data_IF_852714277177
#
_entry.id   IF_852714277177
#
_cell.length_a   1.000
_cell.length_b   1.000
_cell.length_c   1.000
_cell.angle_alpha   90.00
_cell.angle_beta   90.00
_cell.angle_gamma   90.00
#
_symmetry.space_group_name_H-M   'P 1'
#
loop_
_entity.id
_entity.type
_entity.pdbx_description
1 polymer ?
#
# COMPACT_ATOMS: atom_id res chain seq x y z
N UNK A 1 15.38 -52.22 -6.83
CA UNK A 1 15.58 -50.92 -6.84
C UNK A 1 14.28 -50.30 -5.58
N UNK A 2 14.76 -49.62 -4.94
CA UNK A 2 14.05 -49.01 -3.78
C UNK A 2 13.92 -47.25 -3.81
N UNK A 3 13.07 -46.82 -4.24
CA UNK A 3 13.01 -45.56 -4.29
C UNK A 3 13.52 -44.86 -2.85
N UNK A 4 14.46 -43.25 -3.37
CA UNK A 4 14.97 -42.80 -1.63
C UNK A 4 13.36 -42.12 -1.39
N UNK A 5 13.74 -41.82 -0.07
CA UNK A 5 12.87 -41.45 0.74
C UNK A 5 13.06 -40.16 0.45
N UNK A 6 11.54 -39.01 0.89
CA UNK A 6 11.97 -37.86 0.28
C UNK A 6 12.47 -36.87 1.51
N UNK A 7 13.87 -36.43 1.22
CA UNK A 7 14.70 -35.61 2.13
C UNK A 7 13.74 -34.58 2.80
N UNK A 8 13.52 -34.73 4.37
CA UNK A 8 12.58 -33.75 5.20
C UNK A 8 13.95 -32.47 5.46
N UNK A 9 13.86 -31.31 4.46
CA UNK A 9 14.97 -30.14 4.45
C UNK A 9 14.39 -29.65 5.95
N UNK A 10 15.48 -29.92 6.76
CA UNK A 10 15.72 -29.94 8.14
C UNK A 10 15.56 -27.97 7.69
N UNK A 11 14.84 -26.97 8.07
CA UNK A 11 14.79 -24.99 7.36
C UNK A 11 15.61 -24.65 9.38
N UNK A 12 16.71 -24.03 9.30
CA UNK A 12 17.44 -23.38 10.10
C UNK A 12 16.81 -21.96 10.59
N UNK A 13 16.47 -21.41 9.18
CA UNK A 13 16.45 -19.83 9.73
C UNK A 13 14.75 -19.55 8.34
N UNK A 14 14.30 -18.36 9.06
CA UNK A 14 13.26 -17.85 8.21
C UNK A 14 13.29 -16.57 7.98
N UNK A 15 13.09 -16.28 6.83
CA UNK A 15 12.73 -14.58 6.71
C UNK A 15 11.32 -14.31 6.40
N UNK A 16 11.18 -13.26 6.99
CA UNK A 16 9.56 -12.95 7.10
C UNK A 16 9.82 -11.53 6.85
N UNK A 17 8.52 -11.40 5.48
CA UNK A 17 8.20 -10.23 5.11
C UNK A 17 7.45 -9.18 5.85
N UNK A 18 8.19 -7.78 6.31
CA UNK A 18 7.21 -6.66 6.98
C UNK A 18 5.83 -6.48 6.47
N UNK A 19 5.50 -5.85 5.35
CA UNK A 19 4.78 -5.21 4.33
C UNK A 19 3.24 -6.68 4.38
N UNK A 20 2.75 -6.54 4.82
CA UNK A 20 1.36 -7.98 4.07
C UNK A 20 1.56 -8.89 5.08
N UNK A 21 2.46 -9.15 5.85
CA UNK A 21 2.67 -10.45 6.59
C UNK A 21 2.86 -10.61 7.96
N UNK A 22 3.90 -9.21 8.62
CA UNK A 22 4.05 -9.03 10.29
C UNK A 22 3.03 -7.69 10.72
N UNK A 23 3.03 -7.05 9.46
CA UNK A 23 1.84 -5.24 9.60
C UNK A 23 1.31 -5.79 8.82
N UNK A 24 0.12 -5.35 9.09
CA UNK A 24 -1.07 -4.76 7.89
C UNK A 24 -1.23 -3.24 7.68
N UNK A 25 -0.18 -3.16 6.76
CA UNK A 25 0.13 -1.66 6.07
C UNK A 25 -1.20 -0.96 5.10
N UNK A 26 -1.77 -2.13 4.37
CA UNK A 26 -2.99 -1.40 3.91
C UNK A 26 -4.38 -0.99 4.23
N UNK A 27 -4.13 -0.82 5.66
CA UNK A 27 -5.29 -0.32 6.34
C UNK A 27 -4.93 1.03 6.59
N UNK A 28 -3.73 1.36 6.56
CA UNK A 28 -2.85 2.82 6.78
C UNK A 28 -3.45 3.67 5.75
N UNK A 29 -3.37 3.15 4.22
CA UNK A 29 -3.45 4.19 3.04
C UNK A 29 -5.39 4.35 3.45
N UNK A 30 -5.76 3.60 3.35
CA UNK A 30 -6.97 4.32 3.68
C UNK A 30 -7.27 5.09 5.30
N UNK A 31 -6.56 4.75 6.13
CA UNK A 31 -6.94 5.58 7.38
C UNK A 31 -6.36 7.24 6.97
N UNK A 32 -5.09 7.09 5.96
CA UNK A 32 -4.61 8.41 5.31
C UNK A 32 -5.42 8.97 4.40
N UNK A 33 -6.04 8.32 3.13
CA UNK A 33 -6.85 9.02 2.79
C UNK A 33 -8.36 9.55 2.68
N UNK A 34 -8.98 8.88 3.80
CA UNK A 34 -9.79 8.77 3.69
C UNK A 34 -10.26 10.56 4.86
N UNK A 35 -9.53 11.12 5.41
CA UNK A 35 -9.71 12.37 6.06
C UNK A 35 -9.22 13.30 5.54
N UNK A 36 -8.20 12.91 4.20
CA UNK A 36 -8.07 13.94 2.97
C UNK A 36 -9.08 13.97 1.79
N UNK A 37 -9.92 12.92 1.73
CA UNK A 37 -10.34 13.28 0.63
C UNK A 37 -11.84 13.92 1.00
N UNK A 38 -12.11 13.73 2.55
CA UNK A 38 -13.23 14.29 3.42
C UNK A 38 -13.27 15.62 3.45
N UNK A 39 -11.74 16.27 3.61
CA UNK A 39 -11.53 17.40 3.25
C UNK A 39 -11.81 18.34 1.90
N UNK A 40 -11.35 17.19 1.15
CA UNK A 40 -11.70 17.61 -0.40
C UNK A 40 -13.33 17.71 -0.83
N UNK A 41 -13.77 17.31 -0.29
CA UNK A 41 -15.51 16.77 -0.67
C UNK A 41 -15.89 15.60 -1.42
N UNK A 42 -14.80 14.69 -1.28
CA UNK A 42 -14.90 13.50 -1.74
C UNK A 42 -15.18 12.24 -0.79
N UNK A 43 -15.69 10.94 -1.24
CA UNK A 43 -15.84 9.85 -0.74
C UNK A 43 -14.34 8.92 -1.02
N UNK A 44 -14.63 7.99 0.25
CA UNK A 44 -13.54 6.98 -0.14
C UNK A 44 -13.80 5.89 -0.81
N UNK A 45 -13.76 5.20 -2.08
CA UNK A 45 -14.31 3.94 -2.31
C UNK A 45 -13.36 3.07 -2.42
N UNK A 46 -13.86 1.85 -1.12
CA UNK A 46 -12.73 0.83 -1.06
C UNK A 46 -12.95 -0.19 -2.62
N UNK A 47 -13.35 -0.20 -3.38
CA UNK A 47 -13.42 -0.69 -4.59
C UNK A 47 -12.42 -0.24 -5.51
N UNK A 48 -11.64 1.20 -5.35
CA UNK A 48 -10.61 1.94 -5.63
C UNK A 48 -9.46 1.56 -4.96
N UNK A 49 -9.19 1.12 -3.63
CA UNK A 49 -7.97 0.61 -3.79
C UNK A 49 -7.24 -0.39 -3.60
N UNK A 50 -7.64 -1.72 -4.50
CA UNK A 50 -7.13 -2.45 -4.85
C UNK A 50 -6.19 -1.90 -6.52
N UNK A 51 -6.68 -0.75 -6.80
CA UNK A 51 -5.66 -0.07 -8.09
C UNK A 51 -4.38 0.51 -7.57
N UNK A 52 -4.24 0.35 -5.94
CA UNK A 52 -2.49 0.93 -5.61
C UNK A 52 -1.76 -0.07 -5.16
N UNK A 53 -2.50 -1.17 -5.14
CA UNK A 53 -1.46 -1.90 -4.59
C UNK A 53 -0.60 -2.23 -5.88
N UNK A 54 1.11 -2.69 -5.39
CA UNK A 54 2.09 -3.04 -6.07
C UNK A 54 2.44 -1.63 -7.25
N UNK A 55 1.71 -0.25 -6.69
CA UNK A 55 2.37 0.53 -7.16
C UNK A 55 3.34 1.43 -6.63
N UNK A 56 4.29 1.94 -6.84
CA UNK A 56 4.90 3.06 -6.44
C UNK A 56 4.10 4.10 -5.43
N UNK A 57 4.73 4.96 -4.69
CA UNK A 57 4.04 6.21 -4.03
C UNK A 57 3.87 6.98 -4.91
N UNK A 58 4.82 7.55 -5.85
CA UNK A 58 3.89 8.15 -7.48
C UNK A 58 2.84 7.85 -8.17
N UNK A 59 2.76 6.73 -8.12
CA UNK A 59 2.16 6.04 -9.34
C UNK A 59 0.22 5.46 -8.59
N UNK A 60 0.82 5.55 -7.04
CA UNK A 60 -0.14 5.25 -6.25
C UNK A 60 -1.02 6.77 -5.96
N UNK A 61 -0.14 8.21 -6.11
CA UNK A 61 -0.61 9.05 -5.84
C UNK A 61 -1.46 9.70 -7.23
N UNK A 62 -0.47 9.27 -8.15
CA UNK A 62 -1.42 10.01 -9.44
C UNK A 62 -2.57 9.01 -9.83
N UNK A 63 -2.74 7.99 -9.34
CA UNK A 63 -4.24 7.28 -9.62
C UNK A 63 -5.44 7.56 -8.69
N UNK A 64 -4.60 8.24 -7.20
CA UNK A 64 -5.91 8.86 -6.46
C UNK A 64 -6.17 10.13 -7.07
N UNK A 65 -5.21 10.97 -7.44
CA UNK A 65 -5.67 12.39 -8.29
C UNK A 65 -6.98 12.13 -9.40
N UNK A 66 -6.40 10.88 -10.28
CA UNK A 66 -7.02 10.90 -10.96
C UNK A 66 -9.02 10.25 -10.83
N UNK A 67 -8.74 9.02 -9.88
CA UNK A 67 -9.87 8.42 -9.40
C UNK A 67 -10.88 9.55 -8.64
N UNK A 68 -10.08 10.52 -8.14
CA UNK A 68 -11.21 11.74 -7.23
C UNK A 68 -10.71 12.75 -7.94
N UNK A 69 -10.69 13.05 -9.36
CA UNK A 69 -10.38 13.96 -9.96
C UNK A 69 -9.62 15.56 -8.90
N UNK A 70 -8.91 15.14 -8.53
CA UNK A 70 -8.21 16.20 -7.37
C UNK A 70 -7.43 17.49 -8.09
N UNK A 71 -7.64 18.66 -7.80
CA UNK A 71 -6.67 19.42 -8.46
C UNK A 71 -5.07 19.74 -8.03
N UNK A 72 -4.44 18.97 -7.60
CA UNK A 72 -2.96 18.98 -7.05
C UNK A 72 -2.14 18.18 -8.27
N UNK A 73 -0.96 18.83 -8.22
CA UNK A 73 -0.04 18.05 -9.08
C UNK A 73 -0.18 16.58 -7.82
N UNK A 74 1.01 15.64 -8.61
CA UNK A 74 1.29 14.38 -7.94
C UNK A 74 2.47 14.47 -6.37
N UNK A 75 3.63 15.67 -7.00
CA UNK A 75 4.41 16.34 -6.16
C UNK A 75 3.58 16.51 -4.94
N UNK A 76 2.93 17.76 -5.17
CA UNK A 76 1.98 18.33 -4.30
C UNK A 76 1.46 17.60 -3.53
N UNK A 77 0.96 16.53 -3.80
CA UNK A 77 -0.16 15.28 -2.93
C UNK A 77 0.42 14.62 -2.08
N UNK A 78 1.67 14.09 -2.59
CA UNK A 78 2.77 13.87 -1.47
C UNK A 78 3.62 14.76 -0.60
N UNK A 79 3.75 15.45 -1.15
CA UNK A 79 4.46 16.32 -0.27
C UNK A 79 3.17 16.64 1.17
N UNK A 80 1.91 16.76 0.68
CA UNK A 80 0.75 16.73 1.76
C UNK A 80 0.77 15.70 2.60
N UNK A 81 1.27 14.66 2.13
CA UNK A 81 0.64 13.15 2.61
C UNK A 81 2.14 12.99 3.47
N UNK A 82 2.91 13.07 3.14
CA UNK A 82 4.36 13.05 3.59
C UNK A 82 4.53 13.42 5.27
N UNK A 83 4.26 12.54 6.36
CA UNK A 83 4.69 12.64 7.19
C UNK A 83 6.09 14.03 7.66
N UNK A 84 6.03 15.23 8.16
CA UNK A 84 7.34 16.10 8.42
C UNK A 84 7.28 15.70 9.87
N UNK A 85 8.86 15.15 9.47
CA UNK A 85 9.76 14.81 10.60
C UNK A 85 10.14 16.34 10.83
N UNK A 86 9.84 17.12 11.61
CA UNK A 86 10.19 18.55 12.56
C UNK A 86 11.04 17.46 13.56
#
# INVERSE_FOLDING_TARGET
MATPEPIARLISHVILDLDGTLLNTDCVVSQVLKPFLVKNGKKWDSKKAHKLVGKTPYEAAAVVLEDYGLPYSTEEFLSMLTPNVQ
#
